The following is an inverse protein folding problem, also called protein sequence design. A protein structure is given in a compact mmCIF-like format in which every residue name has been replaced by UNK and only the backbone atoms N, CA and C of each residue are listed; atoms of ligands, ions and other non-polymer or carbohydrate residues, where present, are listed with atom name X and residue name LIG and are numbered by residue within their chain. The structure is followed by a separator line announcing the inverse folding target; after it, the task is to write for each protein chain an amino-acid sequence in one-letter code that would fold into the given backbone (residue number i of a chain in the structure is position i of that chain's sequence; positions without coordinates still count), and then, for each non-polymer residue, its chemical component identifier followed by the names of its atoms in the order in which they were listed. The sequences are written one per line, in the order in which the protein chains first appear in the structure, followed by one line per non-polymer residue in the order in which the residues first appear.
data_IF_792604442869
#
_entry.id   IF_792604442869
#
_cell.length_a   1.000
_cell.length_b   1.000
_cell.length_c   1.000
_cell.angle_alpha   90.00
_cell.angle_beta   90.00
_cell.angle_gamma   90.00
#
_symmetry.space_group_name_H-M   'P 1'
#
loop_
_entity.id
_entity.type
_entity.pdbx_description
1 polymer ?
#
# COMPACT_ATOMS: atom_id res chain seq x y z
N UNK A 1 -0.31 21.81 -15.94
CA UNK A 1 -1.56 21.21 -15.21
C UNK A 1 -0.68 19.73 -14.10
N UNK A 2 -0.52 19.28 -15.08
CA UNK A 2 0.00 17.50 -14.45
C UNK A 2 1.32 17.91 -13.30
N UNK A 3 1.93 18.65 -13.73
CA UNK A 3 3.65 18.88 -13.06
C UNK A 3 2.58 19.81 -11.43
N UNK A 4 2.01 20.77 -11.53
CA UNK A 4 0.83 20.44 -10.40
C UNK A 4 0.38 20.58 -9.43
N UNK A 5 -0.63 19.04 -10.16
CA UNK A 5 -1.39 18.42 -9.61
C UNK A 5 -0.21 17.86 -8.96
N UNK A 6 0.86 17.45 -9.68
CA UNK A 6 1.94 16.39 -8.65
C UNK A 6 2.46 16.96 -7.35
N UNK A 7 2.41 18.42 -7.33
CA UNK A 7 3.30 19.18 -6.20
C UNK A 7 2.03 19.00 -5.38
N UNK A 8 0.99 19.10 -5.89
CA UNK A 8 -0.41 19.38 -4.98
C UNK A 8 -0.81 18.11 -4.29
N UNK A 9 -0.67 16.71 -4.46
CA UNK A 9 -0.80 15.71 -4.43
C UNK A 9 0.69 15.16 -3.48
N UNK A 10 1.48 15.11 -3.42
CA UNK A 10 2.49 15.61 -2.41
C UNK A 10 2.26 16.37 -1.61
N UNK A 11 1.68 17.29 -1.49
CA UNK A 11 1.69 18.32 -0.24
C UNK A 11 0.39 17.54 0.81
N UNK A 12 -1.05 17.45 -0.14
CA UNK A 12 -2.06 16.87 0.71
C UNK A 12 -1.87 15.41 0.84
N UNK A 13 -0.66 14.55 0.66
CA UNK A 13 -0.54 13.49 1.05
C UNK A 13 0.35 13.36 2.66
N UNK A 14 1.30 14.23 2.48
CA UNK A 14 1.85 15.01 3.58
C UNK A 14 1.20 15.27 4.83
N UNK A 15 0.26 16.39 4.19
CA UNK A 15 -0.72 16.72 5.36
C UNK A 15 -1.64 15.80 6.16
N UNK A 16 -2.35 14.51 5.11
CA UNK A 16 -2.69 13.74 5.88
C UNK A 16 -2.06 12.99 6.91
N UNK A 17 -1.11 12.28 6.14
CA UNK A 17 -0.18 11.65 6.92
C UNK A 17 0.31 12.20 8.43
N UNK A 18 0.46 13.58 8.53
CA UNK A 18 0.82 14.88 9.52
C UNK A 18 -0.23 14.46 10.23
N UNK A 19 -1.61 14.53 9.92
CA UNK A 19 -2.76 14.45 10.76
C UNK A 19 -3.36 13.55 11.69
N UNK A 20 -2.64 12.49 10.46
CA UNK A 20 -3.45 10.93 10.70
C UNK A 20 -2.14 10.52 12.15
N UNK A 21 -1.12 10.97 12.12
CA UNK A 21 0.01 10.86 13.45
C UNK A 21 -1.11 11.75 14.35
N UNK A 22 -0.92 12.56 14.45
CA UNK A 22 -1.55 13.61 15.88
C UNK A 22 -2.88 13.10 16.12
N UNK A 23 -3.31 12.56 15.29
CA UNK A 23 -4.41 11.88 15.70
C UNK A 23 -4.08 10.65 16.54
N UNK A 24 -3.23 9.75 16.34
CA UNK A 24 -2.90 8.74 17.01
C UNK A 24 -2.23 9.29 18.46
N UNK A 25 -1.50 10.14 18.79
CA UNK A 25 -0.63 10.65 19.38
C UNK A 25 -1.79 11.19 20.65
N UNK A 26 -3.39 11.93 19.88
CA UNK A 26 -3.98 12.46 20.57
C UNK A 26 -4.64 11.41 21.56
N UNK A 27 -4.69 9.86 20.53
CA UNK A 27 -5.63 8.80 21.23
C UNK A 27 -4.94 8.27 22.40
N UNK A 28 -3.38 8.27 22.52
CA UNK A 28 -2.35 7.94 23.55
C UNK A 28 -2.68 8.66 24.37
N UNK A 29 -2.78 9.85 24.35
CA UNK A 29 -3.10 11.09 25.39
C UNK A 29 -4.09 10.56 26.32
N UNK A 30 -5.65 10.45 25.60
CA UNK A 30 -6.55 10.33 25.80
C UNK A 30 -6.67 8.74 26.75
N UNK A 31 -5.54 7.69 26.44
CA UNK A 31 -5.88 6.34 26.82
C UNK A 31 -5.09 6.79 28.10
N UNK A 32 -4.29 7.27 28.52
CA UNK A 32 -3.44 8.10 29.57
C UNK A 32 -3.89 8.74 30.68
N UNK A 33 -4.79 9.22 30.13
CA UNK A 33 -5.70 10.17 30.78
C UNK A 33 -5.14 11.21 31.05
N UNK A 34 -3.86 11.92 30.11
CA UNK A 34 -3.34 12.99 30.43
C UNK A 34 -4.26 14.35 29.80
N UNK A 35 -5.30 13.54 29.05
CA UNK A 35 -6.48 14.78 28.37
C UNK A 35 -8.00 14.57 28.97
N UNK A 36 -8.81 15.50 29.30
CA UNK A 36 -10.02 14.93 29.08
C UNK A 36 -11.10 14.80 28.25
N UNK A 37 -11.50 13.86 27.95
CA UNK A 37 -12.26 13.90 27.09
C UNK A 37 -13.11 15.11 25.83
N UNK A 38 -13.76 15.82 26.59
CA UNK A 38 -13.71 17.36 26.13
C UNK A 38 -12.56 17.84 24.87
N UNK A 39 -11.34 17.73 25.64
CA UNK A 39 -10.62 18.24 25.18
C UNK A 39 -9.82 16.88 23.74
N UNK A 40 -10.31 15.74 24.00
CA UNK A 40 -9.78 14.57 22.69
C UNK A 40 -11.26 14.95 21.53
N UNK A 41 -12.28 15.16 21.98
CA UNK A 41 -13.07 15.16 21.44
C UNK A 41 -13.32 16.55 20.35
N UNK A 42 -12.72 17.73 20.79
CA UNK A 42 -12.57 19.22 20.56
C UNK A 42 -11.61 19.17 18.86
N UNK A 43 -10.62 18.06 19.92
CA UNK A 43 -9.07 18.37 19.02
C UNK A 43 -9.22 17.29 17.83
N UNK A 44 -9.63 15.96 17.90
CA UNK A 44 -10.33 15.05 17.00
C UNK A 44 -10.78 15.39 16.34
N UNK A 45 -11.83 16.46 16.50
CA UNK A 45 -12.88 17.22 15.35
C UNK A 45 -12.08 17.64 14.39
N UNK A 46 -11.51 18.62 14.90
CA UNK A 46 -10.70 19.25 14.32
C UNK A 46 -9.42 18.77 13.40
N UNK A 47 -8.54 17.92 13.84
CA UNK A 47 -7.73 17.73 13.04
C UNK A 47 -8.53 16.18 12.08
N UNK A 48 -9.82 15.97 12.36
CA UNK A 48 -10.48 14.47 11.57
C UNK A 48 -10.88 15.63 10.46
N UNK A 49 -11.16 17.18 10.65
CA UNK A 49 -12.12 17.93 9.59
C UNK A 49 -11.05 17.90 8.65
N UNK A 50 -9.57 18.78 9.33
CA UNK A 50 -8.63 18.59 8.15
C UNK A 50 -8.04 17.88 7.49
N UNK A 51 -8.07 16.68 8.90
CA UNK A 51 -7.76 14.84 7.53
C UNK A 51 -8.58 14.77 6.27
N UNK A 52 -9.62 14.73 6.51
CA UNK A 52 -10.97 14.55 5.28
C UNK A 52 -11.23 15.44 4.57
N UNK A 53 -10.52 16.63 4.63
CA UNK A 53 -10.15 17.75 3.13
C UNK A 53 -8.99 16.97 2.69
N UNK A 54 -8.11 17.02 3.09
CA UNK A 54 -6.64 16.51 2.06
C UNK A 54 -6.93 15.34 1.90
N UNK A 55 -7.61 14.30 2.64
CA UNK A 55 -8.08 13.12 1.73
C UNK A 55 -9.00 13.16 0.64
N UNK A 56 -10.02 13.90 0.47
CA UNK A 56 -10.53 14.19 -0.72
C UNK A 56 -9.68 14.60 -1.95
N UNK A 57 -9.09 15.49 -2.16
CA UNK A 57 -8.14 16.38 -2.40
C UNK A 57 -7.02 15.06 -2.66
N UNK A 58 -6.62 14.70 -2.01
CA UNK A 58 -5.51 13.76 -2.76
C UNK A 58 -6.12 12.56 -3.52
N UNK A 59 -7.78 11.96 -3.09
CA UNK A 59 -8.82 11.07 -3.84
C UNK A 59 -9.28 11.65 -5.40
N UNK A 60 -9.37 12.75 -5.24
CA UNK A 60 -9.85 13.51 -6.41
C UNK A 60 -8.51 13.91 -7.53
N UNK A 61 -6.93 13.99 -6.99
CA UNK A 61 -6.08 14.24 -7.98
C UNK A 61 -5.33 12.74 -8.22
N UNK A 62 -5.96 11.85 -7.28
CA UNK A 62 -5.25 10.42 -7.81
C UNK A 62 -5.94 9.82 -9.13
N UNK A 63 -7.02 10.31 -9.10
CA UNK A 63 -8.33 9.96 -10.33
C UNK A 63 -7.87 10.91 -11.57
N UNK A 64 -7.34 11.69 -11.29
CA UNK A 64 -6.96 12.64 -12.39
C UNK A 64 -5.63 12.64 -12.89
N UNK A 65 -4.65 12.28 -12.26
CA UNK A 65 -2.95 11.31 -12.59
C UNK A 65 -3.35 10.14 -13.24
N UNK A 66 -4.25 9.53 -12.72
CA UNK A 66 -4.38 8.02 -13.24
C UNK A 66 -5.09 8.60 -14.77
N UNK A 67 -6.08 9.29 -15.23
CA UNK A 67 -6.29 9.86 -16.28
C UNK A 67 -5.05 10.70 -17.01
N UNK A 68 -4.25 11.02 -16.34
CA UNK A 68 -3.65 11.91 -16.99
C UNK A 68 -2.33 10.87 -17.84
N UNK A 69 -2.19 9.74 -16.86
CA UNK A 69 -1.26 8.51 -17.18
C UNK A 69 -1.69 7.87 -18.25
N UNK A 70 -3.10 7.55 -18.20
CA UNK A 70 -3.77 6.73 -19.54
C UNK A 70 -3.85 7.72 -21.02
N UNK A 71 -3.78 9.01 -20.82
CA UNK A 71 -3.75 10.05 -21.72
C UNK A 71 -2.35 9.65 -22.52
N UNK A 72 -1.32 10.02 -21.55
CA UNK A 72 -0.04 9.66 -21.74
C UNK A 72 0.68 8.67 -22.52
N UNK A 73 -0.29 7.46 -21.97
CA UNK A 73 0.37 6.10 -22.14
C UNK A 73 -0.48 5.78 -23.78
N UNK A 74 -1.68 6.88 -24.22
CA UNK A 74 -2.11 6.44 -25.63
C UNK A 74 -1.17 7.48 -26.44
N UNK A 75 -0.86 8.57 -26.06
CA UNK A 75 -0.19 9.54 -26.98
C UNK A 75 1.18 9.00 -27.59
N UNK A 76 1.83 8.58 -26.04
CA UNK A 76 3.26 7.42 -26.63
C UNK A 76 3.05 6.99 -27.58
N UNK A 77 1.92 6.02 -27.70
CA UNK A 77 1.57 4.37 -28.45
C UNK A 77 1.38 5.63 -29.68
N UNK A 78 0.77 6.47 -29.66
CA UNK A 78 0.28 7.19 -31.64
C UNK A 78 1.78 7.85 -32.16
N UNK A 79 2.42 8.79 -31.53
CA UNK A 79 3.77 9.13 -31.61
C UNK A 79 4.40 7.81 -31.99
N UNK A 80 4.84 6.65 -31.48
CA UNK A 80 5.27 5.56 -31.92
C UNK A 80 4.85 4.99 -32.71
N UNK A 81 3.76 5.07 -33.15
CA UNK A 81 3.20 4.55 -34.47
C UNK A 81 3.50 5.43 -35.58
N UNK A 82 3.30 6.73 -35.12
CA UNK A 82 3.57 7.96 -36.66
C UNK A 82 4.93 7.40 -36.91
N UNK A 83 6.28 7.36 -35.81
CA UNK A 83 7.51 7.36 -36.09
C UNK A 83 7.84 5.73 -36.87
N UNK A 84 7.21 4.99 -36.89
CA UNK A 84 7.58 3.69 -37.37
C UNK A 84 6.63 4.01 -38.89
N UNK A 85 5.42 4.38 -38.54
CA UNK A 85 5.00 4.63 -40.41
C UNK A 85 5.63 5.77 -41.01
N UNK A 86 6.57 6.40 -40.53
CA UNK A 86 7.26 7.63 -41.18
C UNK A 86 8.82 7.19 -41.91
N UNK A 87 8.93 5.27 -40.84
CA UNK A 87 10.26 5.10 -41.40
C UNK A 87 11.70 5.60 -40.77
N UNK A 88 11.65 6.77 -39.17
CA UNK A 88 12.24 7.00 -38.65
C UNK A 88 12.85 6.37 -37.56
N UNK A 89 12.56 4.87 -37.61
CA UNK A 89 12.99 3.58 -37.10
C UNK A 89 13.51 3.00 -37.97
N UNK A 90 14.68 3.26 -38.55
CA UNK A 90 15.58 2.42 -39.36
C UNK A 90 16.94 2.46 -37.86
N UNK A 91 17.15 1.23 -37.81
CA UNK A 91 18.58 0.88 -37.29
C UNK A 91 19.83 1.85 -37.13
N UNK A 92 20.21 2.23 -35.81
CA UNK A 92 21.24 2.54 -35.10
C UNK A 92 22.46 1.92 -35.65
N UNK A 93 23.30 1.61 -36.33
CA UNK A 93 25.00 1.38 -36.82
C UNK A 93 25.35 2.38 -36.86
N UNK A 94 26.01 2.61 -36.08
CA UNK A 94 27.29 3.49 -35.97
C UNK A 94 27.10 5.32 -36.16
N UNK A 95 27.42 5.59 -34.54
CA UNK A 95 28.24 6.70 -34.51
C UNK A 95 27.85 8.28 -34.42
N UNK A 96 26.77 8.69 -33.62
CA UNK A 96 26.62 10.67 -33.62
C UNK A 96 25.63 10.39 -32.52
N UNK A 97 25.83 12.40 -32.65
CA UNK A 97 25.12 12.41 -30.95
C UNK A 97 23.36 12.38 -30.79
N UNK A 98 23.07 11.87 -29.70
CA UNK A 98 22.01 12.02 -28.89
C UNK A 98 20.74 12.61 -29.62
N UNK A 99 20.10 11.78 -30.28
CA UNK A 99 18.69 11.90 -30.95
C UNK A 99 17.69 11.93 -29.91
N UNK A 100 17.42 13.04 -29.38
CA UNK A 100 16.28 13.38 -28.33
C UNK A 100 14.72 12.40 -28.86
N UNK A 101 14.82 11.43 -28.46
CA UNK A 101 13.56 10.45 -28.87
C UNK A 101 12.07 11.49 -28.31
N UNK A 102 11.73 11.92 -29.08
CA UNK A 102 10.17 12.43 -28.70
C UNK A 102 9.11 11.73 -28.12
N UNK A 103 9.63 10.28 -28.09
CA UNK A 103 9.01 9.32 -26.59
C UNK A 103 9.40 9.75 -25.32
N UNK A 104 10.89 9.92 -25.03
CA UNK A 104 11.23 10.66 -23.61
C UNK A 104 10.71 11.31 -23.08
N UNK A 105 9.68 12.72 -22.96
CA UNK A 105 8.99 13.33 -22.92
C UNK A 105 7.46 12.54 -21.89
N UNK A 106 7.08 11.72 -22.71
CA UNK A 106 6.10 11.63 -22.42
C UNK A 106 6.43 10.02 -21.42
N UNK A 107 7.56 9.25 -21.41
CA UNK A 107 8.28 8.11 -20.20
C UNK A 107 8.61 9.08 -19.31
N UNK A 108 9.11 10.04 -19.53
CA UNK A 108 9.26 11.25 -18.11
C UNK A 108 8.46 11.76 -17.22
N UNK A 109 7.01 11.70 -18.13
CA UNK A 109 5.59 12.15 -17.69
C UNK A 109 5.13 10.97 -16.70
N UNK A 110 5.10 9.19 -17.54
CA UNK A 110 4.26 8.84 -17.00
C UNK A 110 5.30 7.90 -15.64
N UNK A 111 6.29 8.11 -15.98
CA UNK A 111 7.40 7.57 -14.87
C UNK A 111 7.19 8.97 -13.67
N UNK A 112 7.22 10.63 -13.56
CA UNK A 112 6.71 11.14 -12.72
C UNK A 112 5.17 10.92 -12.03
N UNK A 113 4.40 10.41 -12.54
CA UNK A 113 2.89 10.29 -12.17
C UNK A 113 2.97 8.73 -11.69
N UNK A 114 3.90 7.53 -12.06
CA UNK A 114 4.01 6.59 -11.04
C UNK A 114 4.31 6.71 -9.87
N UNK A 115 5.99 7.44 -10.03
CA UNK A 115 6.39 7.56 -8.57
C UNK A 115 5.19 8.18 -7.79
N UNK A 116 4.75 9.07 -8.15
CA UNK A 116 3.73 9.58 -7.36
C UNK A 116 2.11 8.85 -6.54
N UNK A 117 1.19 8.15 -7.44
CA UNK A 117 0.91 7.03 -7.49
C UNK A 117 1.52 5.57 -6.51
N UNK A 118 3.15 5.39 -6.89
CA UNK A 118 3.55 4.67 -6.06
C UNK A 118 3.77 5.21 -4.50
N UNK A 119 3.31 6.47 -4.24
CA UNK A 119 4.32 7.08 -3.22
C UNK A 119 2.93 6.67 -2.30
N UNK A 120 1.96 6.50 -2.60
CA UNK A 120 0.84 6.27 -1.79
C UNK A 120 0.67 4.50 -2.01
N UNK A 121 1.14 3.76 -1.01
CA UNK A 121 0.80 2.17 -1.14
C UNK A 121 -0.76 1.53 -0.57
N UNK A 122 -1.33 0.20 -1.35
CA UNK A 122 -2.13 -0.25 -0.59
C UNK A 122 -3.21 0.05 0.79
N UNK A 123 -1.68 -0.32 1.36
CA UNK A 123 -1.55 -0.37 2.77
C UNK A 123 -1.86 0.82 3.73
N UNK A 124 -1.73 2.29 3.09
CA UNK A 124 -1.83 3.67 3.57
C UNK A 124 -3.25 3.81 2.96
N UNK A 125 -3.34 3.66 1.48
CA UNK A 125 -5.01 3.68 0.97
C UNK A 125 -6.07 3.63 1.82
N UNK A 126 -5.80 2.06 1.85
CA UNK A 126 -7.04 1.28 2.73
C UNK A 126 -7.24 1.75 4.15
N UNK A 127 -5.90 2.60 4.56
CA UNK A 127 -6.01 2.95 6.12
C UNK A 127 -6.72 4.34 6.13
N UNK A 128 -6.49 5.11 5.32
CA UNK A 128 -6.70 6.42 5.04
C UNK A 128 -8.69 6.13 4.17
N UNK A 129 -8.77 5.32 3.92
CA UNK A 129 -10.34 4.72 3.81
C UNK A 129 -10.77 4.23 5.02
N UNK A 130 -10.59 3.56 5.54
CA UNK A 130 -11.26 3.03 7.15
C UNK A 130 -11.10 4.41 7.67
N UNK A 131 -9.95 5.08 8.06
CA UNK A 131 -9.95 6.81 9.06
C UNK A 131 -11.13 7.56 8.65
N UNK A 132 -11.01 8.18 7.02
CA UNK A 132 -12.18 8.50 6.39
C UNK A 132 -13.17 8.33 6.92
N UNK A 133 -13.99 7.18 6.61
CA UNK A 133 -15.06 6.72 6.82
C UNK A 133 -15.47 6.61 8.05
N UNK A 134 -14.70 6.42 9.46
CA UNK A 134 -14.65 6.29 10.54
C UNK A 134 -14.89 7.35 11.00
N UNK A 135 -14.56 8.81 10.53
CA UNK A 135 -14.49 10.26 10.97
C UNK A 135 -16.06 11.13 10.85
N UNK A 136 -16.55 10.44 9.81
CA UNK A 136 -17.78 10.54 8.56
C UNK A 136 -18.60 9.49 9.13
N UNK A 137 -19.01 8.57 9.88
CA UNK A 137 -19.64 8.08 10.57
C UNK A 137 -20.44 8.31 11.46
N UNK A 138 -20.78 9.25 12.13
CA UNK A 138 -21.50 10.05 13.32
C UNK A 138 -21.24 11.61 13.24
N UNK A 139 -22.61 12.52 13.63
CA UNK A 139 -22.79 13.97 13.55
C UNK A 139 -24.01 14.34 13.22
N UNK A 140 -24.42 15.79 13.16
CA UNK A 140 -25.44 16.43 12.15
C UNK A 140 -24.86 17.10 11.55
N UNK A 141 -24.43 16.83 10.51
CA UNK A 141 -23.84 17.58 9.45
C UNK A 141 -24.75 18.53 8.64
N UNK A 142 -24.09 19.56 8.66
CA UNK A 142 -24.93 20.68 7.87
C UNK A 142 -24.91 19.91 6.55
N UNK A 143 -26.28 20.47 5.68
CA UNK A 143 -26.44 20.08 4.35
C UNK A 143 -25.41 20.04 3.12
N UNK A 144 -24.64 21.13 3.69
CA UNK A 144 -23.64 21.32 2.46
C UNK A 144 -21.98 20.33 2.75
N UNK A 145 -22.27 20.13 4.21
CA UNK A 145 -21.21 18.68 4.50
C UNK A 145 -21.62 17.14 4.03
N UNK A 146 -23.02 17.31 4.36
CA UNK A 146 -23.52 16.24 3.94
C UNK A 146 -23.62 15.95 3.11
N UNK A 147 -23.66 16.89 1.69
CA UNK A 147 -23.59 16.68 0.50
C UNK A 147 -21.78 16.21 -0.13
N UNK A 148 -21.10 16.75 0.76
CA UNK A 148 -19.68 16.25 0.39
C UNK A 148 -18.95 15.07 0.88
N UNK A 149 -19.81 14.36 2.48
CA UNK A 149 -19.68 13.05 2.84
C UNK A 149 -20.02 11.93 1.64
N UNK A 150 -21.26 12.50 1.35
CA UNK A 150 -21.93 11.87 0.32
C UNK A 150 -20.89 11.38 -1.24
N UNK A 151 -20.04 12.34 -1.43
CA UNK A 151 -19.36 12.44 -2.53
C UNK A 151 -18.03 11.21 -2.19
N UNK A 152 -17.53 11.95 -0.95
CA UNK A 152 -16.26 11.03 -0.51
C UNK A 152 -16.52 9.46 0.06
N UNK A 153 -17.28 9.37 -0.12
CA UNK A 153 -18.46 7.78 0.30
C UNK A 153 -18.72 7.15 -1.31
N UNK A 154 -18.62 7.87 -1.70
CA UNK A 154 -18.88 7.38 -3.39
C UNK A 154 -17.65 7.44 -3.53
N UNK A 155 -16.66 8.14 -3.46
CA UNK A 155 -15.24 7.90 -4.20
C UNK A 155 -14.76 6.84 -3.41
N UNK A 156 -14.78 6.55 -2.03
CA UNK A 156 -14.19 6.08 -0.96
C UNK A 156 -14.46 4.47 -1.75
N UNK A 157 -16.08 4.24 -2.18
CA UNK A 157 -16.50 3.00 -2.69
C UNK A 157 -15.33 2.75 -3.97
N UNK A 158 -15.56 3.51 -5.00
CA UNK A 158 -14.73 3.26 -6.07
C UNK A 158 -13.03 2.87 -5.78
N UNK A 159 -12.85 3.69 -4.98
CA UNK A 159 -11.08 2.85 -4.31
C UNK A 159 -10.92 1.62 -3.71
N UNK A 160 -12.38 1.64 -2.69
CA UNK A 160 -12.27 0.32 -2.38
C UNK A 160 -12.22 -1.20 -3.40
N UNK A 161 -13.20 -0.43 -4.39
CA UNK A 161 -13.29 -1.58 -5.53
C UNK A 161 -11.88 -1.68 -6.04
N UNK A 162 -11.03 -1.11 -6.25
CA UNK A 162 -10.04 -0.57 -6.84
C UNK A 162 -8.82 -1.58 -5.71
N UNK A 163 -8.95 -1.39 -4.89
CA UNK A 163 -8.12 -1.73 -3.52
C UNK A 163 -8.34 -3.63 -3.45
N UNK A 164 -9.60 -3.77 -3.47
CA UNK A 164 -10.07 -5.23 -3.44
C UNK A 164 -9.32 -6.08 -4.62
N UNK A 165 -9.37 -5.30 -5.94
CA UNK A 165 -9.45 -6.14 -7.08
C UNK A 165 -7.08 -6.16 -7.15
N UNK A 166 -6.78 -4.94 -6.41
CA UNK A 166 -5.07 -5.47 -6.23
C UNK A 166 -4.71 -6.20 -5.27
N UNK A 167 -5.71 -6.24 -3.93
CA UNK A 167 -4.80 -6.93 -2.65
C UNK A 167 -5.47 -8.43 -3.04
N UNK A 168 -6.43 -8.96 -3.77
CA UNK A 168 -6.24 -10.21 -4.04
C UNK A 168 -5.33 -10.77 -5.09
N UNK A 169 -4.49 -10.07 -5.80
CA UNK A 169 -3.43 -10.40 -6.58
C UNK A 169 -2.41 -10.63 -5.30
N UNK A 170 -2.11 -9.53 -4.64
CA UNK A 170 -1.04 -9.49 -3.95
C UNK A 170 -1.37 -10.47 -2.65
N UNK A 171 -2.35 -10.75 -2.21
CA UNK A 171 -3.08 -12.08 -1.49
C UNK A 171 -2.72 -13.35 -1.48
N UNK A 172 -3.06 -13.52 -2.73
CA UNK A 172 -2.68 -14.62 -3.86
C UNK A 172 -1.11 -15.22 -3.78
N UNK A 173 -0.44 -13.86 -4.43
CA UNK A 173 1.32 -13.65 -4.14
C UNK A 173 1.70 -14.34 -2.56
N UNK A 174 0.93 -13.49 -1.65
CA UNK A 174 1.76 -14.12 -0.31
C UNK A 174 0.94 -15.07 0.17
N UNK A 175 0.12 -15.68 0.38
CA UNK A 175 -0.30 -17.32 0.02
C UNK A 175 1.02 -18.22 -0.31
N UNK A 176 0.89 -17.66 -1.97
CA UNK A 176 2.22 -18.83 -2.21
C UNK A 176 3.49 -18.56 -1.98
N UNK A 177 3.87 -17.69 -1.23
CA UNK A 177 5.03 -17.32 -0.58
C UNK A 177 4.99 -18.01 0.78
N UNK A 178 3.83 -18.08 1.47
CA UNK A 178 3.52 -18.64 2.94
C UNK A 178 3.78 -20.05 2.81
N UNK A 179 2.76 -21.19 1.44
CA UNK A 179 3.24 -22.05 1.17
C UNK A 179 4.75 -22.39 0.65
N UNK A 180 5.36 -22.01 0.53
CA UNK A 180 6.82 -21.80 0.05
C UNK A 180 7.64 -22.28 0.88
N UNK A 181 7.22 -21.25 2.09
CA UNK A 181 7.90 -21.44 3.64
C UNK A 181 7.48 -22.35 4.19
N UNK A 182 6.30 -22.77 4.18
CA UNK A 182 6.07 -23.94 4.87
C UNK A 182 5.96 -25.23 4.68
N UNK A 183 6.49 -25.34 3.40
CA UNK A 183 7.64 -26.87 3.17
C UNK A 183 8.81 -26.75 3.10
N UNK A 184 9.42 -25.53 3.32
CA UNK A 184 10.90 -25.34 3.67
C UNK A 184 11.20 -25.82 5.27
N UNK A 185 10.22 -25.12 6.18
CA UNK A 185 9.71 -25.87 7.52
C UNK A 185 9.66 -26.95 7.83
N UNK A 186 9.17 -27.67 7.01
CA UNK A 186 8.55 -29.10 6.66
C UNK A 186 9.85 -29.97 6.38
N UNK A 187 10.97 -29.60 5.48
CA UNK A 187 11.99 -30.33 5.59
C UNK A 187 12.71 -29.81 6.42
N UNK A 188 13.12 -28.69 6.98
CA UNK A 188 13.95 -28.08 8.38
C UNK A 188 13.81 -28.97 9.14
N UNK A 189 12.63 -29.53 9.40
CA UNK A 189 11.68 -30.23 10.50
C UNK A 189 11.95 -31.70 10.31
N UNK A 190 12.25 -31.99 9.34
CA UNK A 190 12.52 -33.65 8.52
C UNK A 190 14.37 -34.22 8.76
N UNK A 191 14.99 -32.84 8.17
CA UNK A 191 16.64 -32.46 8.70
C UNK A 191 17.01 -32.80 10.28
N UNK A 192 16.08 -32.02 10.89
CA UNK A 192 16.06 -32.12 12.45
C UNK A 192 15.98 -33.10 12.97
N UNK A 193 14.71 -34.02 12.92
CA UNK A 193 14.43 -35.49 13.23
C UNK A 193 15.83 -36.42 12.89
N UNK A 194 16.33 -36.13 11.40
CA UNK A 194 17.46 -36.89 10.99
C UNK A 194 18.50 -37.05 11.51
N UNK A 195 19.03 -35.65 12.16
CA UNK A 195 20.40 -35.09 12.57
C UNK A 195 20.29 -36.13 14.52
N UNK A 196 19.08 -35.59 14.50
CA UNK A 196 18.28 -36.58 16.00
C UNK A 196 18.27 -38.31 16.12
N UNK A 197 18.18 -38.73 15.09
CA UNK A 197 18.39 -40.23 14.54
C UNK A 197 19.96 -40.72 14.35
N UNK A 198 20.27 -39.69 13.76
CA UNK A 198 22.06 -40.21 13.41
C UNK A 198 22.93 -39.79 14.74
N UNK A 199 22.32 -38.92 15.33
CA UNK A 199 23.54 -38.37 16.92
C UNK A 199 22.84 -39.74 17.98
N UNK A 200 21.75 -40.20 17.92
CA UNK A 200 21.69 -41.23 18.71
C UNK A 200 21.75 -42.40 18.66
N UNK A 201 22.04 -42.80 16.97
CA UNK A 201 23.05 -44.49 16.73
C UNK A 201 24.43 -43.81 16.78
N UNK A 202 25.21 -42.88 17.32
CA UNK A 202 26.49 -42.78 17.53
C UNK A 202 27.19 -42.01 15.96
N UNK A 203 26.39 -41.52 15.32
CA UNK A 203 27.04 -41.39 13.92
C UNK A 203 27.79 -39.81 14.31
N UNK A 204 26.89 -38.66 15.04
CA UNK A 204 27.96 -37.48 14.98
C UNK A 204 28.55 -38.07 16.33
N UNK A 205 29.00 -36.85 16.62
CA UNK A 205 29.83 -36.84 18.28
C UNK A 205 28.65 -35.63 18.77
N UNK A 206 29.09 -35.16 19.84
CA UNK A 206 28.29 -34.33 20.95
C UNK A 206 28.52 -32.84 20.05
N UNK A 207 29.92 -32.77 19.57
CA UNK A 207 30.20 -31.49 19.47
C UNK A 207 29.55 -31.14 17.53
N UNK A 208 29.53 -31.94 16.85
CA UNK A 208 29.32 -32.23 15.75
C UNK A 208 27.55 -32.15 15.19
N UNK A 209 26.84 -32.45 16.64
CA UNK A 209 25.58 -32.81 16.67
C UNK A 209 25.37 -31.50 17.17
N UNK A 210 25.57 -30.32 17.92
CA UNK A 210 25.44 -29.28 18.45
C UNK A 210 25.24 -28.15 17.44
N UNK A 211 26.43 -28.28 16.62
CA UNK A 211 26.30 -26.79 15.71
C UNK A 211 25.58 -27.34 14.50
N UNK A 212 25.28 -28.47 13.89
CA UNK A 212 24.25 -28.78 13.50
C UNK A 212 22.87 -28.59 13.39
N UNK A 213 22.86 -29.05 14.61
CA UNK A 213 21.38 -28.84 15.21
C UNK A 213 20.80 -27.11 15.65
N UNK A 214 21.74 -26.39 16.08
CA UNK A 214 21.88 -24.96 16.17
C UNK A 214 21.66 -24.39 14.96
N UNK A 215 22.07 -24.72 13.60
CA UNK A 215 22.38 -24.06 12.58
C UNK A 215 20.59 -24.17 11.78
N UNK A 216 20.35 -25.61 12.44
CA UNK A 216 18.98 -25.94 11.54
C UNK A 216 17.64 -25.55 12.55
N UNK A 217 17.57 -25.32 13.79
CA UNK A 217 16.81 -24.58 14.48
C UNK A 217 16.66 -23.29 14.68
N UNK A 218 17.80 -22.66 14.26
CA UNK A 218 17.63 -21.18 13.77
C UNK A 218 17.51 -20.67 12.54
N UNK A 219 17.50 -21.42 11.49
CA UNK A 219 16.77 -21.68 10.27
C UNK A 219 14.95 -21.76 10.24
N UNK A 220 15.05 -23.05 11.26
CA UNK A 220 13.31 -23.38 11.11
C UNK A 220 12.84 -21.90 12.01
N UNK A 221 13.17 -21.46 13.23
CA UNK A 221 12.63 -20.41 13.84
C UNK A 221 12.62 -18.90 13.00
N UNK A 222 13.60 -19.07 11.91
CA UNK A 222 13.83 -17.65 11.06
C UNK A 222 12.52 -17.82 9.87
N UNK A 223 12.21 -18.90 9.45
CA UNK A 223 11.44 -19.31 8.63
C UNK A 223 9.88 -19.40 8.93
N UNK A 224 9.87 -19.77 10.35
CA UNK A 224 8.29 -19.80 10.83
C UNK A 224 8.48 -18.28 11.34
N UNK A 225 9.10 -17.36 11.77
CA UNK A 225 9.10 -15.70 12.21
C UNK A 225 8.27 -15.14 10.56
N UNK A 226 8.98 -15.50 9.13
CA UNK A 226 8.56 -15.04 7.96
C UNK A 226 6.84 -15.28 7.96
N UNK A 227 7.06 -16.28 8.19
CA UNK A 227 5.29 -16.99 7.89
C UNK A 227 4.39 -16.58 9.10
N UNK A 228 4.56 -16.03 9.93
CA UNK A 228 3.80 -15.44 11.00
C UNK A 228 3.87 -14.27 10.20
N UNK A 229 5.14 -13.62 9.74
CA UNK A 229 4.58 -12.30 9.45
C UNK A 229 4.05 -11.82 8.54
N UNK A 230 3.60 -12.54 7.10
CA UNK A 230 2.81 -12.65 6.41
C UNK A 230 1.51 -12.73 6.78
N UNK A 231 0.86 -13.58 7.54
CA UNK A 231 -0.44 -14.35 8.21
C UNK A 231 -0.76 -12.85 8.40
N UNK A 232 0.23 -12.33 9.61
CA UNK A 232 -0.24 -11.08 10.32
C UNK A 232 -0.73 -9.75 9.07
N UNK A 233 -0.04 -9.56 8.40
CA UNK A 233 0.15 -9.08 7.72
C UNK A 233 -1.56 -8.75 6.80
N UNK A 234 -1.51 -10.56 6.19
CA UNK A 234 -2.91 -10.97 5.31
C UNK A 234 -3.99 -10.58 6.33
N UNK A 235 -4.39 -11.01 7.69
CA UNK A 235 -4.76 -11.04 8.43
C UNK A 235 -5.50 -9.35 8.50
N UNK A 236 -4.33 -8.26 8.75
CA UNK A 236 -4.48 -6.74 9.03
C UNK A 236 -5.41 -6.10 7.82
N UNK A 237 -4.82 -6.66 6.68
CA UNK A 237 -4.99 -6.16 5.25
C UNK A 237 -6.80 -6.98 5.03
N UNK A 238 -7.00 -7.87 5.22
CA UNK A 238 -8.32 -8.55 5.14
C UNK A 238 -9.43 -7.75 5.96
N UNK A 239 -8.79 -7.48 7.44
CA UNK A 239 -9.14 -7.00 8.19
C UNK A 239 -9.95 -5.31 7.92
N UNK A 240 -9.12 -4.54 7.57
CA UNK A 240 -9.27 -3.26 7.08
C UNK A 240 -10.42 -3.10 5.68
N UNK A 241 -10.00 -4.01 4.52
CA UNK A 241 -11.20 -4.16 3.77
C UNK A 241 -12.06 -4.17 3.81
N UNK A 242 -12.17 -5.25 4.76
CA UNK A 242 -13.78 -5.69 5.48
C UNK A 242 -14.36 -4.39 6.73
N UNK A 243 -13.15 -4.14 6.94
CA UNK A 243 -14.11 -2.69 8.03
C UNK A 243 -14.61 -1.53 7.25
N UNK A 244 -13.73 -1.22 5.72
CA UNK A 244 -14.03 -0.28 5.40
C UNK A 244 -15.19 -0.45 4.17
N UNK A 245 -15.98 -1.46 4.05
CA UNK A 245 -16.94 -2.58 3.29
C UNK A 245 -17.87 -1.98 4.14
N UNK A 246 -18.14 -2.53 5.69
CA UNK A 246 -19.42 -2.46 6.68
C UNK A 246 -19.36 -0.67 6.99
N UNK A 247 -18.54 -0.15 6.79
CA UNK A 247 -18.40 1.24 6.66
C UNK A 247 -19.17 2.17 5.89
N UNK A 248 -19.01 1.66 4.69
CA UNK A 248 -19.75 2.37 3.53
C UNK A 248 -21.22 1.43 3.36
N UNK A 249 -21.32 0.25 3.82
CA UNK A 249 -22.74 -0.50 3.49
C UNK A 249 -23.96 -0.21 4.98
N UNK A 250 -23.13 0.57 6.21
CA UNK A 250 -23.89 1.32 7.12
C UNK A 250 -24.80 2.82 7.17
N UNK A 251 -25.77 2.46 6.49
CA UNK A 251 -26.51 4.15 6.03
C UNK A 251 -26.68 4.75 7.01
N UNK A 252 -26.48 5.72 6.82
CA UNK A 252 -26.99 6.94 8.11
C UNK A 252 -28.39 6.51 8.28
#
# INVERSE_FOLDING_TARGET
MVKEDLKIFQTYMKEAREASLKLKELESMFRSEEITENAYEAIAAELGERMTSSLEEIFKLKESLELARTRAKLERAREKSEMESMGIIEEQVHGGPYVYSPTSRWEKLISDIDEALSSLTIDEEISFLERYLSLTKGGNPSKERLAAIERGRELCRKRLESIRGTWSSTRREKIEQMMRLEREASQLKEQIREIEVRFAIGYYDEGAFEVRMSDLKANLQKVEREISKLRDYIDEMDRMVFRCSELLEENL
#
